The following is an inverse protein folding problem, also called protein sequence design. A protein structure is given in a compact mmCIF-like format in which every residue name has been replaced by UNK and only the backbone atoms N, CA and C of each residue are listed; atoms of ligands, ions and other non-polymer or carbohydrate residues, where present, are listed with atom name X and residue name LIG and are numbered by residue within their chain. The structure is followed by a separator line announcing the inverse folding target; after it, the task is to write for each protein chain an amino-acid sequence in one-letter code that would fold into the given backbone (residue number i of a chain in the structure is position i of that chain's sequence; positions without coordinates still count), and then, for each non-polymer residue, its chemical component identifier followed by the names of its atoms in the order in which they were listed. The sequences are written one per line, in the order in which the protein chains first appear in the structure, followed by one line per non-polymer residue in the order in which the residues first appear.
data_IF_202996543835
#
_entry.id   IF_202996543835
#
_cell.length_a   1.000
_cell.length_b   1.000
_cell.length_c   1.000
_cell.angle_alpha   90.00
_cell.angle_beta   90.00
_cell.angle_gamma   90.00
#
_symmetry.space_group_name_H-M   'P 1'
#
loop_
_entity.id
_entity.type
_entity.pdbx_description
1 polymer ?
#
# COMPACT_ATOMS: atom_id res chain seq x y z
N UNK A 1 10.40 -4.06 -4.17
CA UNK A 1 9.40 -3.58 -2.68
C UNK A 1 10.00 -2.27 -2.55
N UNK A 2 9.56 -1.23 -2.63
CA UNK A 2 9.94 0.73 -1.73
C UNK A 2 9.25 0.60 -0.87
N UNK A 3 10.28 0.90 -0.15
CA UNK A 3 9.88 1.27 1.36
C UNK A 3 9.09 2.75 1.98
N UNK A 4 9.31 3.58 0.79
CA UNK A 4 8.69 4.84 0.84
C UNK A 4 9.07 5.51 -0.75
N UNK A 5 7.63 5.05 -1.09
CA UNK A 5 7.59 5.44 -2.73
C UNK A 5 7.31 7.26 -2.61
N UNK A 6 6.89 7.94 -1.67
CA UNK A 6 6.46 9.39 -1.42
C UNK A 6 8.09 10.14 -1.84
N UNK A 7 9.22 9.88 -0.74
CA UNK A 7 10.50 10.28 -1.24
C UNK A 7 10.84 9.99 -1.79
N UNK A 8 10.80 9.15 -2.79
CA UNK A 8 11.76 8.74 -4.23
C UNK A 8 11.13 9.81 -5.17
N UNK A 9 9.47 9.42 -4.99
CA UNK A 9 9.07 10.56 -6.65
C UNK A 9 9.42 11.94 -5.83
N UNK A 10 9.64 12.28 -4.57
CA UNK A 10 9.95 14.02 -4.41
C UNK A 10 11.33 14.23 -4.38
N UNK A 11 12.39 12.79 -4.28
CA UNK A 11 13.99 13.20 -4.59
C UNK A 11 13.92 13.15 -6.08
N UNK A 12 13.11 12.84 -7.14
CA UNK A 12 13.35 13.34 -8.70
C UNK A 12 13.05 14.77 -9.28
N UNK A 13 13.90 15.00 -9.99
CA UNK A 13 13.75 15.99 -10.42
C UNK A 13 12.78 16.12 -11.47
N UNK A 14 11.20 17.24 -11.58
CA UNK A 14 9.85 17.05 -12.01
C UNK A 14 9.69 16.63 -13.31
N UNK A 15 10.41 15.65 -14.61
CA UNK A 15 10.76 15.58 -15.54
C UNK A 15 10.87 14.09 -15.37
N UNK A 16 12.13 13.76 -14.50
CA UNK A 16 12.03 12.13 -14.16
C UNK A 16 10.98 11.75 -13.19
N UNK A 17 10.82 12.73 -11.95
CA UNK A 17 9.71 12.20 -11.14
C UNK A 17 8.19 11.81 -12.24
N UNK A 18 7.70 12.90 -13.15
CA UNK A 18 6.86 12.10 -14.45
C UNK A 18 6.30 11.11 -14.81
N UNK A 19 8.10 10.82 -15.76
CA UNK A 19 8.33 9.93 -15.92
C UNK A 19 8.42 8.24 -15.29
N UNK A 20 8.92 8.55 -14.01
CA UNK A 20 8.87 7.78 -12.82
C UNK A 20 7.89 6.82 -12.89
N UNK A 21 6.89 7.77 -12.56
CA UNK A 21 4.99 7.49 -12.21
C UNK A 21 4.59 7.18 -13.30
N UNK A 22 4.91 7.51 -15.21
CA UNK A 22 4.48 6.56 -15.72
C UNK A 22 4.71 5.44 -15.79
N UNK A 23 6.62 4.99 -15.65
CA UNK A 23 6.84 3.67 -15.88
C UNK A 23 6.28 2.64 -14.52
N UNK A 24 6.00 3.40 -13.58
CA UNK A 24 5.43 2.48 -11.87
C UNK A 24 3.40 2.30 -12.57
N UNK A 25 2.99 3.24 -13.02
CA UNK A 25 1.63 2.78 -13.44
C UNK A 25 1.33 1.67 -14.41
N UNK A 26 2.67 1.69 -15.57
CA UNK A 26 2.60 0.68 -16.85
C UNK A 26 3.11 -0.83 -15.65
N UNK A 27 4.18 -0.47 -14.68
CA UNK A 27 4.41 -1.90 -14.12
C UNK A 27 3.44 -2.41 -13.57
N UNK A 28 2.24 -1.70 -12.58
CA UNK A 28 1.37 -2.17 -11.91
C UNK A 28 0.14 -3.10 -12.83
N UNK A 29 -0.11 -2.10 -14.28
CA UNK A 29 -0.96 -2.80 -15.10
C UNK A 29 -0.41 -3.69 -15.94
N UNK A 30 0.62 -3.98 -15.92
CA UNK A 30 0.95 -5.49 -16.39
C UNK A 30 1.68 -6.47 -15.31
N UNK A 31 1.76 -6.21 -14.04
CA UNK A 31 2.70 -7.06 -13.55
C UNK A 31 1.96 -8.01 -13.14
N UNK A 32 0.25 -7.97 -12.95
CA UNK A 32 -0.65 -8.97 -12.58
C UNK A 32 -0.66 -10.09 -13.67
N UNK A 33 -0.50 -10.06 -14.89
CA UNK A 33 -0.21 -10.63 -15.98
C UNK A 33 0.92 -11.67 -16.17
N UNK A 34 1.78 -10.86 -15.52
CA UNK A 34 3.45 -11.05 -15.57
C UNK A 34 3.84 -12.41 -13.73
N UNK A 35 2.72 -12.39 -12.93
CA UNK A 35 3.00 -13.21 -11.97
C UNK A 35 4.26 -12.05 -11.21
N UNK A 36 3.92 -10.89 -10.96
CA UNK A 36 5.23 -10.22 -10.63
C UNK A 36 4.37 -9.27 -9.95
N UNK A 37 5.19 -9.17 -8.06
CA UNK A 37 3.96 -8.78 -6.90
C UNK A 37 4.89 -7.13 -6.87
N UNK A 38 4.05 -6.02 -6.42
CA UNK A 38 4.93 -5.09 -6.26
C UNK A 38 4.40 -4.45 -4.68
N UNK A 39 5.30 -4.02 -4.07
CA UNK A 39 5.51 -3.99 -2.53
C UNK A 39 5.42 -2.39 -2.20
N UNK A 40 4.96 -1.72 -2.12
CA UNK A 40 5.29 -0.04 -1.89
C UNK A 40 4.88 0.38 -0.76
N UNK A 41 5.55 0.94 0.23
CA UNK A 41 4.78 1.43 1.47
C UNK A 41 4.83 3.53 0.79
N UNK A 42 4.27 3.96 1.83
CA UNK A 42 4.15 5.24 2.29
C UNK A 42 3.77 5.92 3.11
N UNK A 43 4.42 6.94 3.97
CA UNK A 43 4.17 7.49 5.49
C UNK A 43 2.38 8.36 5.35
N UNK A 44 2.61 9.20 3.94
CA UNK A 44 1.46 10.14 3.74
C UNK A 44 1.35 9.61 2.33
N UNK A 45 -0.12 9.21 2.00
CA UNK A 45 -0.51 8.91 0.98
C UNK A 45 -1.48 10.36 0.44
N UNK A 46 -0.35 10.81 -0.33
CA UNK A 46 -0.90 12.18 -1.03
C UNK A 46 -1.33 11.70 -3.07
N UNK A 47 -2.33 12.49 -3.18
CA UNK A 47 -2.58 12.27 -4.70
C UNK A 47 -1.08 12.21 -6.04
N UNK A 48 -0.30 13.48 -5.23
CA UNK A 48 0.57 13.35 -6.22
C UNK A 48 1.19 12.34 -6.49
N UNK A 49 1.55 10.83 -5.28
CA UNK A 49 2.09 9.92 -5.02
C UNK A 49 2.19 9.18 -6.74
N UNK A 50 0.55 8.98 -6.98
CA UNK A 50 0.51 8.11 -8.17
C UNK A 50 -0.34 8.91 -9.46
N UNK A 51 -0.09 8.34 -10.57
CA UNK A 51 -0.35 9.40 -11.85
C UNK A 51 -2.03 8.51 -11.82
N UNK A 52 -3.22 9.21 -12.33
CA UNK A 52 -4.40 9.30 -12.57
C UNK A 52 -4.65 7.45 -13.29
N UNK A 53 -5.16 6.95 -12.57
CA UNK A 53 -5.85 5.35 -12.38
C UNK A 53 -4.18 4.04 -12.23
N UNK A 54 -3.57 4.82 -11.85
CA UNK A 54 -2.30 3.90 -11.19
C UNK A 54 -2.67 3.26 -9.95
N UNK A 55 -3.83 3.78 -9.13
CA UNK A 55 -3.95 3.10 -7.97
C UNK A 55 -5.39 2.05 -8.12
N UNK A 56 -5.70 1.88 -9.26
CA UNK A 56 -6.87 1.36 -9.32
C UNK A 56 -6.49 -0.07 -10.17
N UNK A 57 -4.95 -0.09 -10.44
CA UNK A 57 -4.42 -1.31 -10.60
C UNK A 57 -3.38 -2.21 -9.11
N UNK A 58 -4.17 -1.46 -8.20
CA UNK A 58 -3.53 -2.13 -6.88
C UNK A 58 -4.49 -3.06 -6.14
N UNK A 59 -3.76 -4.33 -6.11
CA UNK A 59 -5.09 -5.22 -5.82
C UNK A 59 -5.04 -5.66 -4.18
N UNK A 60 -4.39 -4.69 -3.27
CA UNK A 60 -3.98 -4.83 -2.20
C UNK A 60 -3.51 -3.62 -1.80
N UNK A 61 -4.73 -2.92 -0.72
CA UNK A 61 -3.84 -1.41 -0.04
C UNK A 61 -3.93 -1.86 1.93
N UNK A 62 -2.71 -2.04 2.00
CA UNK A 62 -2.74 -1.31 3.63
C UNK A 62 -2.98 -0.51 4.17
N UNK A 63 -3.96 0.26 5.32
CA UNK A 63 -3.84 1.27 5.47
C UNK A 63 -4.01 1.30 7.56
N UNK A 64 -2.78 1.40 7.54
CA UNK A 64 -2.49 1.24 9.02
C UNK A 64 -2.46 2.48 9.88
N UNK A 65 -3.10 2.53 11.11
CA UNK A 65 -2.96 3.79 12.17
C UNK A 65 -4.52 4.59 11.86
N UNK A 66 -4.74 5.36 12.52
CA UNK A 66 -5.85 6.51 12.36
C UNK A 66 -6.06 7.07 11.18
N UNK A 67 -6.54 6.95 10.12
CA UNK A 67 -7.02 7.69 8.34
C UNK A 67 -7.47 9.19 8.79
N UNK A 68 -6.82 9.94 8.04
CA UNK A 68 -6.76 11.04 8.02
C UNK A 68 -8.52 11.59 6.97
N UNK A 69 -9.04 12.27 7.15
CA UNK A 69 -10.06 12.47 5.40
C UNK A 69 -9.54 12.44 4.28
N UNK A 70 -8.40 13.03 4.33
CA UNK A 70 -7.64 13.02 3.03
C UNK A 70 -7.11 11.91 2.52
N UNK A 71 -7.06 10.86 3.30
CA UNK A 71 -6.68 9.17 2.57
C UNK A 71 -8.13 8.91 2.91
N UNK A 72 -9.06 9.02 3.79
CA UNK A 72 -9.99 7.63 3.08
C UNK A 72 -10.64 8.72 1.85
N UNK A 73 -10.74 10.02 2.01
CA UNK A 73 -10.89 10.25 0.16
C UNK A 73 -10.73 9.40 -0.73
N UNK A 74 -9.24 9.62 -0.90
CA UNK A 74 -8.49 9.37 -1.63
C UNK A 74 -8.59 7.94 -2.09
N UNK A 75 -8.98 6.97 -1.33
CA UNK A 75 -9.73 5.21 -1.17
C UNK A 75 -10.69 5.59 -1.57
N UNK A 76 -11.71 6.11 -1.48
CA UNK A 76 -12.92 6.55 -1.37
C UNK A 76 -13.94 5.39 -0.45
N UNK A 77 -13.54 5.94 0.68
CA UNK A 77 -13.69 5.09 1.81
C UNK A 77 -14.82 5.96 3.10
N UNK A 78 -15.32 5.20 3.68
CA UNK A 78 -16.32 6.54 4.63
C UNK A 78 -15.41 6.14 6.03
N UNK A 79 -15.25 7.29 6.73
CA UNK A 79 -14.80 7.47 7.58
C UNK A 79 -15.74 6.90 8.86
N UNK A 80 -16.66 7.10 8.62
CA UNK A 80 -18.26 6.68 9.83
C UNK A 80 -18.15 5.28 10.10
N UNK A 81 -17.23 4.56 8.59
CA UNK A 81 -17.61 2.90 8.66
C UNK A 81 -16.38 2.29 9.64
N UNK A 82 -15.40 3.35 9.07
CA UNK A 82 -13.71 2.87 10.01
C UNK A 82 -13.84 2.49 11.33
N UNK A 83 -13.82 1.57 11.64
CA UNK A 83 -13.53 1.69 13.75
C UNK A 83 -12.08 2.41 13.64
N UNK A 84 -12.12 2.91 14.92
CA UNK A 84 -10.84 3.22 16.24
C UNK A 84 -9.79 2.25 16.04
N UNK A 85 -8.80 2.49 15.60
CA UNK A 85 -6.80 2.13 15.41
C UNK A 85 -6.47 2.30 16.78
N UNK A 86 -6.62 2.69 17.73
CA UNK A 86 -5.89 3.09 18.76
C UNK A 86 -4.42 2.33 18.80
N UNK A 87 -4.12 1.00 18.40
CA UNK A 87 -2.63 0.45 18.64
C UNK A 87 -2.11 0.28 17.81
N UNK A 88 -0.95 0.39 18.39
CA UNK A 88 0.05 0.73 16.56
C UNK A 88 -0.19 -1.06 15.57
N UNK A 89 0.03 -1.02 14.79
CA UNK A 89 -0.42 -2.20 13.63
C UNK A 89 -1.69 -2.20 13.26
N UNK A 90 -2.60 -1.57 13.87
CA UNK A 90 -3.99 -1.87 13.83
C UNK A 90 -3.99 -1.07 12.74
N UNK A 91 -5.05 -1.11 11.55
CA UNK A 91 -5.83 -0.87 10.52
C UNK A 91 -6.54 -1.36 9.85
N UNK A 92 -6.36 -0.84 8.64
CA UNK A 92 -8.16 -1.19 7.41
C UNK A 92 -7.10 -1.70 5.98
N UNK A 93 -7.24 -2.96 5.53
CA UNK A 93 -7.61 -3.85 4.15
C UNK A 93 -8.14 -3.21 3.51
N UNK A 94 -7.98 -2.80 2.48
CA UNK A 94 -8.86 -3.19 0.93
C UNK A 94 -8.19 -4.07 0.09
N UNK A 95 -9.42 -5.34 -0.60
CA UNK A 95 -8.84 -6.10 -1.43
C UNK A 95 -9.66 -5.70 -2.94
N UNK A 96 -8.52 -5.37 -4.07
CA UNK A 96 -9.19 -4.75 -5.19
C UNK A 96 -10.05 -4.02 -5.68
N UNK A 97 -9.86 -2.93 -4.18
CA UNK A 97 -10.44 -1.39 -4.33
C UNK A 97 -11.72 -1.36 -4.36
N UNK A 98 -12.57 -2.55 -3.62
CA UNK A 98 -14.03 -2.59 -3.33
C UNK A 98 -14.16 -2.17 -2.03
N UNK A 99 -14.97 -0.91 -1.68
CA UNK A 99 -15.25 -0.64 -0.65
C UNK A 99 -15.99 -1.91 0.25
N UNK A 100 -16.27 -2.93 -0.19
CA UNK A 100 -17.06 -3.86 0.45
C UNK A 100 -15.94 -4.93 0.72
N UNK A 101 -15.10 -5.07 0.60
CA UNK A 101 -13.96 -6.26 0.84
C UNK A 101 -13.13 -4.95 1.96
N UNK A 102 -13.55 -4.10 2.97
CA UNK A 102 -12.61 -3.65 3.98
C UNK A 102 -12.36 -4.44 5.40
N UNK A 103 -11.70 -4.97 5.35
CA UNK A 103 -11.05 -6.09 6.53
C UNK A 103 -10.58 -5.11 7.43
N UNK A 104 -10.66 -4.82 9.23
CA UNK A 104 -9.83 -4.75 10.10
C UNK A 104 -8.26 -5.41 10.50
N UNK A 105 -7.38 -4.92 10.16
CA UNK A 105 -5.81 -6.11 10.20
C UNK A 105 -5.61 -5.60 11.21
N UNK A 106 -4.68 -6.50 11.82
CA UNK A 106 -3.81 -5.77 13.48
C UNK A 106 -2.13 -6.73 13.02
N UNK A 107 -1.29 -5.75 12.62
CA UNK A 107 -0.29 -6.31 12.30
C UNK A 107 0.66 -7.14 13.91
N UNK A 108 0.92 -8.11 13.61
CA UNK A 108 1.82 -8.29 14.85
C UNK A 108 3.22 -8.25 14.73
N UNK A 109 4.10 -7.49 15.56
CA UNK A 109 5.77 -7.31 15.49
C UNK A 109 6.30 -8.38 16.09
N UNK A 110 6.99 -8.87 14.76
CA UNK A 110 8.05 -9.80 14.85
C UNK A 110 9.21 -9.35 15.89
N UNK A 111 8.69 -10.95 17.03
CA UNK A 111 9.15 -10.66 17.78
C UNK A 111 11.02 -11.48 17.91
N UNK A 112 11.18 -12.48 16.95
CA UNK A 112 12.06 -13.16 16.59
C UNK A 112 12.20 -13.32 15.32
N UNK A 113 12.97 -12.68 14.81
CA UNK A 113 13.59 -12.79 13.37
C UNK A 113 13.87 -14.30 12.88
N UNK A 114 14.71 -15.35 13.76
CA UNK A 114 14.90 -16.23 13.11
C UNK A 114 13.66 -17.39 13.25
N UNK A 115 12.55 -17.01 14.32
CA UNK A 115 11.12 -17.61 14.01
C UNK A 115 11.28 -17.45 12.47
N UNK A 116 11.02 -16.27 12.72
CA UNK A 116 10.13 -15.58 11.32
C UNK A 116 10.82 -16.21 9.66
N UNK A 117 12.45 -16.59 9.83
CA UNK A 117 12.88 -16.79 8.60
C UNK A 117 12.77 -18.37 8.32
N UNK A 118 12.40 -19.01 9.70
CA UNK A 118 12.27 -20.95 9.95
C UNK A 118 10.83 -21.10 9.24
N UNK A 119 10.08 -20.52 9.87
CA UNK A 119 8.77 -20.38 8.82
C UNK A 119 8.30 -20.10 7.46
N UNK A 120 9.18 -19.10 7.50
CA UNK A 120 8.70 -18.89 5.72
C UNK A 120 9.52 -19.85 5.53
N UNK A 121 10.72 -20.50 5.19
CA UNK A 121 11.64 -21.39 4.92
C UNK A 121 10.73 -22.71 4.94
N UNK A 122 9.91 -22.78 5.98
CA UNK A 122 8.80 -23.89 6.09
C UNK A 122 7.61 -24.06 4.84
N UNK A 123 7.52 -23.31 4.90
CA UNK A 123 6.09 -23.26 4.15
C UNK A 123 6.71 -22.38 2.37
N UNK A 124 7.72 -22.37 2.47
CA UNK A 124 8.31 -22.79 0.92
C UNK A 124 9.13 -23.96 0.44
N UNK A 125 8.67 -24.75 1.29
CA UNK A 125 9.37 -26.01 1.00
C UNK A 125 7.38 -27.10 0.94
#
# INVERSE_FOLDING_TARGET
YIDELAALVTYLDKKNADLFRSRLSTIYMLSRAQNMYTLSGVQRADASTWTAGARDNLGLIMLLGELSKETCDMFSLDKSKLGACPYPGMGHVLVNGSPDSLMRVHTLPIQDMNKMERAIQEALN
#
